data_IF_607105530694
#
_entry.id   IF_607105530694
#
_cell.length_a   1.000
_cell.length_b   1.000
_cell.length_c   1.000
_cell.angle_alpha   90.00
_cell.angle_beta   90.00
_cell.angle_gamma   90.00
#
_symmetry.space_group_name_H-M   'P 1'
#
loop_
_entity.id
_entity.type
_entity.pdbx_description
1 polymer ?
#
# COMPACT_ATOMS: atom_id res chain seq x y z
N UNK A 1 9.09 9.28 0.79
CA UNK A 1 8.50 8.04 0.86
C UNK A 1 6.79 7.90 0.91
N UNK A 2 5.85 7.44 0.58
CA UNK A 2 4.47 7.03 0.71
C UNK A 2 4.72 5.71 0.91
N UNK A 3 4.03 4.97 2.10
CA UNK A 3 3.85 3.88 2.28
C UNK A 3 1.98 3.40 2.69
N UNK A 4 2.05 2.37 2.78
CA UNK A 4 0.83 1.62 2.44
C UNK A 4 1.08 0.27 3.52
N UNK A 5 0.10 0.70 5.17
CA UNK A 5 -0.02 -0.23 5.97
C UNK A 5 -1.27 -0.71 6.51
N UNK A 6 -1.31 -2.08 6.96
CA UNK A 6 -2.31 -2.45 7.56
C UNK A 6 -2.04 -2.62 9.27
N UNK A 7 -3.42 -1.51 10.04
CA UNK A 7 -3.32 -1.24 11.17
C UNK A 7 -3.43 -2.79 12.01
N UNK A 8 -2.78 -3.74 12.76
CA UNK A 8 -2.66 -4.90 13.30
C UNK A 8 -2.53 -4.02 15.31
N UNK A 9 -2.68 -4.76 15.97
CA UNK A 9 -2.46 -5.09 17.31
C UNK A 9 -1.32 -4.59 17.82
N UNK A 10 -0.27 -4.89 16.91
CA UNK A 10 1.09 -4.42 16.98
C UNK A 10 1.57 -2.95 16.42
N UNK A 11 0.25 -2.47 16.15
CA UNK A 11 0.43 -1.20 15.27
C UNK A 11 0.24 -1.24 13.50
N UNK A 12 0.90 -0.34 12.75
CA UNK A 12 1.23 -0.27 11.55
C UNK A 12 1.85 -1.33 10.91
N UNK A 13 1.65 -2.30 10.24
CA UNK A 13 2.33 -3.43 9.82
C UNK A 13 2.52 -2.43 8.18
N UNK A 14 3.52 -2.09 8.22
CA UNK A 14 3.95 -1.70 6.33
C UNK A 14 3.74 -3.18 5.53
N UNK A 15 3.07 -2.71 4.34
CA UNK A 15 2.58 -3.73 3.23
C UNK A 15 3.45 -3.28 1.77
N UNK A 16 3.60 -2.17 1.47
CA UNK A 16 3.84 -1.36 0.44
C UNK A 16 4.35 0.33 0.29
N UNK A 17 5.60 0.50 -0.28
CA UNK A 17 5.72 1.50 -0.42
C UNK A 17 6.22 2.22 -1.59
N UNK A 18 6.44 3.54 -1.71
CA UNK A 18 7.09 4.33 -2.64
C UNK A 18 7.66 5.43 -2.55
N UNK A 19 8.13 6.47 -3.63
CA UNK A 19 8.50 7.50 -3.96
C UNK A 19 7.87 8.61 -4.94
N UNK A 20 7.79 9.55 -4.98
CA UNK A 20 7.46 10.13 -6.08
C UNK A 20 6.10 10.03 -6.98
N UNK A 21 6.85 9.31 -7.87
CA UNK A 21 5.97 9.03 -9.40
C UNK A 21 6.72 7.24 -9.45
N UNK A 22 6.97 6.71 -8.75
CA UNK A 22 7.78 5.04 -8.97
C UNK A 22 6.01 4.18 -8.57
N UNK A 23 6.11 3.44 -9.66
CA UNK A 23 5.55 2.37 -9.06
C UNK A 23 6.30 0.79 -8.58
N UNK A 24 5.82 0.25 -7.22
CA UNK A 24 6.36 -0.78 -6.97
C UNK A 24 5.37 -1.55 -6.58
N UNK A 25 6.22 -3.15 -6.29
CA UNK A 25 4.83 -4.24 -6.15
C UNK A 25 5.74 -4.33 -4.50
N UNK A 26 4.74 -5.12 -3.85
CA UNK A 26 5.23 -5.77 -2.28
C UNK A 26 5.79 -7.09 -2.77
N UNK A 27 6.18 -7.56 -1.42
CA UNK A 27 7.34 -9.03 -2.12
C UNK A 27 6.61 -9.77 -2.49
N UNK A 28 5.36 -10.44 -2.11
CA UNK A 28 4.35 -11.44 -2.47
C UNK A 28 3.80 -10.96 -3.62
N UNK A 29 3.99 -9.95 -4.47
CA UNK A 29 3.34 -9.70 -5.70
C UNK A 29 1.61 -8.89 -5.78
N UNK A 30 1.28 -9.48 -4.55
CA UNK A 30 -0.21 -8.39 -4.43
C UNK A 30 -0.67 -7.60 -4.51
N UNK A 31 0.39 -6.30 -3.90
CA UNK A 31 0.12 -5.34 -3.74
C UNK A 31 0.74 -4.53 -4.79
N UNK A 32 0.63 -3.24 -5.54
CA UNK A 32 0.68 -2.38 -5.83
C UNK A 32 0.91 -0.98 -5.55
N UNK A 33 2.18 -0.08 -5.64
CA UNK A 33 1.76 1.33 -5.28
C UNK A 33 2.39 2.50 -6.19
N UNK A 34 1.87 2.74 -6.41
CA UNK A 34 2.07 3.93 -7.21
C UNK A 34 1.62 5.41 -6.60
N UNK A 35 2.52 6.48 -7.09
CA UNK A 35 2.45 7.76 -6.72
C UNK A 35 2.12 8.41 -7.96
N UNK A 36 1.65 9.34 -7.54
CA UNK A 36 1.37 10.67 -8.97
C UNK A 36 1.65 12.01 -8.23
N UNK A 37 2.74 12.33 -8.98
CA UNK A 37 3.16 13.57 -8.47
C UNK A 37 1.98 14.87 -8.57
N UNK A 38 1.57 14.68 -10.10
CA UNK A 38 0.88 15.82 -10.80
C UNK A 38 -0.24 15.79 -9.85
N UNK A 39 -0.80 14.73 -9.92
CA UNK A 39 -2.42 14.97 -9.26
C UNK A 39 -2.30 14.88 -7.58
N UNK A 40 -0.75 14.27 -6.80
CA UNK A 40 -1.13 14.40 -5.75
C UNK A 40 -1.27 13.59 -4.84
N UNK A 41 -1.84 12.18 -5.75
CA UNK A 41 -2.57 11.26 -5.02
C UNK A 41 -1.58 9.86 -4.77
N UNK A 42 -1.94 8.75 -4.20
CA UNK A 42 -1.22 7.60 -4.11
C UNK A 42 -2.61 6.80 -4.64
N UNK A 43 -2.07 6.07 -5.55
CA UNK A 43 -2.76 4.64 -6.02
C UNK A 43 -2.24 3.54 -5.23
N UNK A 44 -3.06 2.24 -4.87
CA UNK A 44 -3.29 1.48 -4.26
C UNK A 44 -3.86 -0.04 -4.98
N UNK A 45 -3.14 -0.62 -5.91
CA UNK A 45 -4.50 -1.75 -5.88
C UNK A 45 -3.88 -3.02 -5.01
N UNK A 46 -4.87 -4.12 -4.82
CA UNK A 46 -4.75 -4.97 -4.30
C UNK A 46 -5.44 -6.37 -5.19
N UNK A 47 -4.45 -7.42 -5.36
CA UNK A 47 -5.19 -8.64 -5.93
C UNK A 47 -5.40 -9.81 -5.49
N UNK A 48 -6.35 -10.64 -6.06
CA UNK A 48 -6.53 -11.50 -5.02
C UNK A 48 -6.88 -11.71 -3.48
N UNK A 49 -7.39 -11.26 -3.11
CA UNK A 49 -8.02 -10.24 -1.82
C UNK A 49 -9.23 -11.89 -1.01
N UNK A 50 -8.48 -12.25 -0.14
CA UNK A 50 -9.34 -12.90 0.77
C UNK A 50 -10.35 -12.32 1.64
N UNK A 51 -11.07 -13.10 2.76
CA UNK A 51 -11.79 -12.60 4.27
C UNK A 51 -10.98 -12.02 4.76
N UNK A 52 -9.25 -12.85 4.80
CA UNK A 52 -8.45 -12.39 5.84
C UNK A 52 -7.73 -11.18 6.42
N UNK A 53 -7.83 -10.63 4.98
CA UNK A 53 -7.32 -9.55 4.30
C UNK A 53 -8.06 -7.84 4.79
N UNK A 54 -9.59 -8.24 5.29
CA UNK A 54 -9.91 -7.47 6.07
C UNK A 54 -9.54 -7.01 7.06
N UNK A 55 -9.61 -5.59 7.21
CA UNK A 55 -8.89 -4.38 8.17
C UNK A 55 -9.26 -3.06 7.87
N UNK A 56 -8.09 -2.62 8.74
CA UNK A 56 -8.16 -0.89 8.72
C UNK A 56 -6.53 -0.52 8.07
N UNK A 57 -6.24 -0.15 6.68
CA UNK A 57 -4.99 0.32 6.26
C UNK A 57 -5.15 1.84 6.20
N UNK A 58 -3.73 2.27 6.17
CA UNK A 58 -3.54 3.32 6.39
C UNK A 58 -2.80 4.06 5.08
N UNK A 59 -2.43 5.36 4.65
CA UNK A 59 -1.40 5.76 3.74
C UNK A 59 -0.89 7.28 4.72
N UNK A 60 0.21 6.82 4.65
CA UNK A 60 1.55 7.69 5.33
C UNK A 60 2.10 8.33 4.60
#
# INVERSE_FOLDING_TARGET
>A
AKYWCRLTQHGCQELAWTYDQYKRQSKDGKITIEGDTTSKTVSVTMTDLKAEDSGTYFCA
#
